data_IF_428559120970
#
_entry.id   IF_428559120970
#
_cell.length_a   1.000
_cell.length_b   1.000
_cell.length_c   1.000
_cell.angle_alpha   90.00
_cell.angle_beta   90.00
_cell.angle_gamma   90.00
#
_symmetry.space_group_name_H-M   'P 1'
#
loop_
_entity.id
_entity.type
_entity.pdbx_description
1 polymer ?
#
# COMPACT_ATOMS: atom_id res chain seq x y z
N UNK A 1 -3.63 50.62 -7.06
CA UNK A 1 -4.97 50.28 -6.23
C UNK A 1 -5.42 48.74 -7.43
N UNK A 2 -6.08 48.08 -6.99
CA UNK A 2 -6.20 46.65 -7.24
C UNK A 2 -5.94 45.60 -7.13
N UNK A 3 -5.44 44.65 -6.10
CA UNK A 3 -5.12 43.18 -5.63
C UNK A 3 -6.03 42.26 -6.31
N UNK A 4 -5.80 41.87 -7.18
CA UNK A 4 -6.58 40.34 -7.41
C UNK A 4 -6.88 39.43 -6.36
N UNK A 5 -7.62 39.35 -5.71
CA UNK A 5 -7.80 38.02 -4.31
C UNK A 5 -7.58 36.58 -5.14
N UNK A 6 -7.20 35.58 -5.21
CA UNK A 6 -7.21 34.47 -6.06
C UNK A 6 -7.83 33.56 -4.67
N UNK A 7 -9.54 33.13 -5.09
CA UNK A 7 -9.66 32.19 -4.19
C UNK A 7 -9.56 31.13 -4.57
N UNK A 8 -8.80 30.35 -3.21
CA UNK A 8 -8.69 29.01 -3.57
C UNK A 8 -9.75 27.85 -3.01
N UNK A 9 -9.94 27.66 -3.76
CA UNK A 9 -11.24 26.46 -4.66
C UNK A 9 -10.83 25.26 -3.07
N UNK A 10 -11.11 24.88 -2.15
CA UNK A 10 -10.58 23.90 -1.31
C UNK A 10 -11.41 22.60 -2.27
N UNK A 11 -10.54 21.56 -2.23
CA UNK A 11 -11.19 20.26 -3.14
C UNK A 11 -11.10 19.67 -1.47
N UNK A 12 -12.41 19.54 -1.47
CA UNK A 12 -12.42 18.56 -0.10
C UNK A 12 -12.67 16.82 -0.56
N UNK A 13 -11.50 16.14 -0.73
CA UNK A 13 -11.76 14.69 -0.92
C UNK A 13 -12.48 14.13 -0.05
N UNK A 14 -13.42 14.04 -0.22
CA UNK A 14 -14.35 12.71 0.98
C UNK A 14 -13.69 11.90 0.30
N UNK A 15 -12.70 10.81 0.99
CA UNK A 15 -12.58 9.62 0.33
C UNK A 15 -13.65 8.71 1.29
N UNK A 16 -14.59 8.57 0.56
CA UNK A 16 -15.46 7.28 1.48
C UNK A 16 -14.54 5.75 1.24
N UNK A 17 -13.99 5.55 2.26
CA UNK A 17 -13.25 4.28 2.44
C UNK A 17 -15.02 3.64 2.41
N UNK A 18 -15.01 3.03 1.45
CA UNK A 18 -15.88 1.63 0.88
C UNK A 18 -14.70 0.41 1.59
N UNK A 19 -14.93 0.45 2.95
CA UNK A 19 -14.22 -1.00 3.25
C UNK A 19 -15.78 -1.92 3.54
N UNK A 20 -16.61 -1.99 2.03
CA UNK A 20 -16.90 -3.70 2.52
C UNK A 20 -16.00 -4.69 2.82
N UNK A 21 -15.92 -5.01 3.61
CA UNK A 21 -15.50 -6.67 3.62
C UNK A 21 -16.61 -7.29 3.54
N UNK A 22 -16.79 -7.82 1.92
CA UNK A 22 -18.16 -8.63 2.12
C UNK A 22 -17.26 -10.16 2.62
N UNK A 23 -17.91 -10.30 4.36
CA UNK A 23 -17.88 -11.61 4.34
C UNK A 23 -18.66 -12.03 3.42
N UNK A 24 -18.25 -13.18 2.71
CA UNK A 24 -18.85 -14.24 2.11
C UNK A 24 -19.23 -14.62 3.22
N UNK A 25 -20.64 -14.77 2.91
CA UNK A 25 -21.29 -15.54 4.18
C UNK A 25 -21.30 -17.28 3.64
N UNK A 26 -19.80 -17.50 4.21
CA UNK A 26 -19.85 -19.20 4.96
C UNK A 26 -20.58 -19.49 5.29
N UNK A 27 -22.29 -19.50 5.33
CA UNK A 27 -22.46 -20.08 6.55
C UNK A 27 -24.09 -20.44 6.06
N UNK A 28 -24.19 -20.75 4.97
CA UNK A 28 -25.62 -21.23 5.05
C UNK A 28 -25.85 -22.49 6.12
N UNK A 29 -27.06 -22.11 7.46
CA UNK A 29 -26.86 -22.71 8.62
C UNK A 29 -28.06 -23.84 8.13
N UNK A 30 -27.37 -25.18 7.91
CA UNK A 30 -28.32 -26.32 7.03
C UNK A 30 -28.88 -26.93 8.30
N UNK A 31 -28.83 -26.61 9.72
CA UNK A 31 -29.53 -27.15 10.47
C UNK A 31 -30.69 -28.12 10.03
N UNK A 32 -31.72 -27.49 9.51
CA UNK A 32 -32.92 -28.11 8.69
C UNK A 32 -32.49 -29.61 8.05
N UNK A 33 -31.57 -29.42 7.08
CA UNK A 33 -30.80 -30.47 6.40
C UNK A 33 -30.24 -31.47 7.06
N UNK A 34 -29.80 -31.23 7.91
CA UNK A 34 -28.78 -32.15 8.93
C UNK A 34 -29.89 -33.14 10.41
N UNK A 35 -30.66 -32.91 10.34
CA UNK A 35 -31.41 -33.32 11.38
C UNK A 35 -31.94 -34.76 11.08
N UNK A 36 -31.87 -35.42 10.78
CA UNK A 36 -32.58 -37.29 10.97
C UNK A 36 -33.58 -37.04 12.27
N UNK A 37 -35.01 -36.94 11.98
CA UNK A 37 -35.82 -37.19 13.09
C UNK A 37 -35.67 -38.63 13.31
N UNK A 38 -35.96 -39.00 14.27
CA UNK A 38 -35.87 -40.55 15.22
C UNK A 38 -37.13 -41.09 14.83
N UNK A 39 -37.79 -42.31 14.23
CA UNK A 39 -38.83 -43.21 14.09
C UNK A 39 -39.73 -42.93 15.60
N UNK A 40 -40.32 -43.17 14.79
CA UNK A 40 -41.67 -42.89 16.49
C UNK A 40 -41.43 -44.26 17.65
N UNK A 41 -41.69 -43.61 18.93
CA UNK A 41 -41.07 -44.80 19.36
C UNK A 41 -42.76 -45.60 20.10
N UNK A 42 -42.00 -46.76 19.79
CA UNK A 42 -43.41 -47.96 20.08
C UNK A 42 -43.76 -48.30 21.50
N UNK A 43 -42.77 -47.61 22.34
CA UNK A 43 -42.62 -47.81 23.71
C UNK A 43 -43.44 -46.54 24.58
N UNK A 44 -44.27 -45.42 23.81
CA UNK A 44 -44.67 -44.17 24.01
C UNK A 44 -46.09 -45.08 24.05
N UNK A 45 -47.00 -45.64 25.39
CA UNK A 45 -48.57 -46.23 24.79
C UNK A 45 -48.47 -47.72 25.32
N UNK A 46 -47.14 -48.54 25.52
CA UNK A 46 -47.36 -49.87 25.99
C UNK A 46 -47.37 -50.40 26.85
N UNK A 47 -47.89 -49.12 28.35
CA UNK A 47 -48.28 -49.44 29.81
C UNK A 47 -49.72 -49.65 29.73
N UNK A 48 -50.09 -51.05 30.33
CA UNK A 48 -50.92 -51.70 31.02
C UNK A 48 -50.96 -51.96 32.17
N UNK A 49 -52.00 -51.38 33.32
CA UNK A 49 -51.79 -51.31 34.05
C UNK A 49 -51.85 -52.51 34.98
N UNK A 50 -50.83 -53.24 35.80
CA UNK A 50 -51.41 -54.63 36.53
C UNK A 50 -52.48 -54.57 37.49
N UNK A 51 -53.15 -55.36 37.49
CA UNK A 51 -54.15 -55.94 38.48
C UNK A 51 -53.94 -55.77 39.93
N UNK A 52 -52.71 -56.41 40.02
CA UNK A 52 -51.79 -56.40 41.63
C UNK A 52 -50.88 -55.88 41.95
N UNK A 53 -51.22 -54.69 42.87
CA UNK A 53 -49.92 -53.45 43.15
C UNK A 53 -48.69 -53.93 43.38
N UNK A 54 -48.43 -55.29 44.33
CA UNK A 54 -47.08 -55.94 44.27
C UNK A 54 -45.88 -56.31 43.28
N UNK A 55 -46.85 -56.30 42.28
CA UNK A 55 -46.96 -56.95 40.73
C UNK A 55 -46.34 -55.49 39.87
N UNK A 56 -47.05 -54.47 39.90
CA UNK A 56 -46.94 -53.10 39.42
C UNK A 56 -45.64 -52.84 39.63
N UNK A 57 -45.56 -52.46 41.36
CA UNK A 57 -44.34 -52.47 42.12
C UNK A 57 -42.84 -53.01 41.41
N UNK A 58 -43.25 -54.33 41.14
CA UNK A 58 -41.76 -55.53 40.63
C UNK A 58 -41.60 -54.64 39.22
N UNK A 59 -42.78 -54.49 38.46
CA UNK A 59 -42.59 -54.27 36.82
C UNK A 59 -42.00 -52.73 37.15
N UNK A 60 -41.82 -51.98 37.94
CA UNK A 60 -41.59 -50.23 37.75
C UNK A 60 -40.41 -49.94 37.92
N UNK A 61 -39.87 -51.17 39.29
CA UNK A 61 -38.54 -51.00 39.31
C UNK A 61 -37.50 -51.83 38.50
N UNK A 62 -38.30 -53.02 37.98
CA UNK A 62 -37.15 -53.51 36.96
C UNK A 62 -37.45 -52.66 35.60
N UNK A 63 -38.37 -51.76 35.36
CA UNK A 63 -38.20 -50.77 34.47
C UNK A 63 -37.47 -49.62 34.58
N UNK A 64 -37.29 -49.01 35.98
CA UNK A 64 -36.54 -48.19 36.34
C UNK A 64 -35.06 -48.34 36.55
N UNK A 65 -34.60 -49.42 36.61
CA UNK A 65 -33.16 -50.26 36.65
C UNK A 65 -32.94 -50.50 35.38
N UNK A 66 -33.85 -51.00 34.13
CA UNK A 66 -33.56 -51.23 32.75
C UNK A 66 -32.65 -49.78 32.01
N UNK A 67 -33.74 -48.57 32.22
CA UNK A 67 -33.86 -46.80 31.68
C UNK A 67 -32.02 -46.69 32.16
N UNK A 68 -32.11 -46.75 33.83
CA UNK A 68 -31.05 -46.50 33.85
C UNK A 68 -29.54 -47.27 33.76
N UNK A 69 -29.55 -48.36 33.39
CA UNK A 69 -28.55 -48.97 32.42
C UNK A 69 -28.49 -48.25 30.95
N UNK A 70 -29.06 -48.64 30.23
CA UNK A 70 -29.70 -47.46 28.78
C UNK A 70 -29.02 -46.14 29.03
N UNK A 71 -29.37 -45.51 29.79
CA UNK A 71 -28.96 -43.87 29.54
C UNK A 71 -27.79 -43.84 30.35
N UNK A 72 -27.34 -44.99 30.81
CA UNK A 72 -25.97 -44.77 30.89
C UNK A 72 -24.83 -45.29 30.39
N UNK A 73 -25.18 -46.53 29.26
CA UNK A 73 -24.80 -46.80 28.12
C UNK A 73 -24.42 -45.68 26.96
N UNK A 74 -25.55 -45.18 26.50
CA UNK A 74 -25.90 -44.17 25.81
C UNK A 74 -25.10 -42.70 26.10
N UNK A 75 -24.87 -42.29 27.45
CA UNK A 75 -24.20 -41.55 28.15
C UNK A 75 -22.43 -41.44 27.68
N UNK A 76 -22.17 -42.67 28.31
CA UNK A 76 -20.79 -43.73 27.44
C UNK A 76 -20.41 -43.14 26.27
N UNK A 77 -21.17 -43.63 25.43
CA UNK A 77 -21.21 -43.61 24.15
C UNK A 77 -21.15 -42.13 23.68
N UNK A 78 -22.05 -41.39 23.89
CA UNK A 78 -21.75 -40.12 23.77
C UNK A 78 -20.83 -39.33 23.92
N UNK A 79 -19.99 -39.24 25.37
CA UNK A 79 -18.56 -39.02 25.65
C UNK A 79 -17.52 -39.12 24.76
N UNK A 80 -17.29 -40.75 24.66
CA UNK A 80 -16.61 -41.12 23.22
C UNK A 80 -16.69 -40.43 21.97
N UNK A 81 -17.73 -40.26 21.78
CA UNK A 81 -18.08 -39.63 20.04
C UNK A 81 -18.01 -38.35 20.52
N UNK A 82 -18.21 -37.42 21.48
CA UNK A 82 -17.38 -35.88 21.56
C UNK A 82 -16.25 -35.89 21.57
N UNK A 83 -15.64 -36.79 22.35
CA UNK A 83 -14.11 -36.49 22.58
C UNK A 83 -13.73 -37.02 20.82
N UNK A 84 -13.92 -37.95 20.46
CA UNK A 84 -13.53 -38.09 18.99
C UNK A 84 -13.90 -37.16 17.91
N UNK A 85 -14.38 -36.19 18.14
CA UNK A 85 -14.92 -35.07 17.14
C UNK A 85 -14.32 -34.18 17.80
N UNK A 86 -13.72 -34.08 18.73
CA UNK A 86 -13.38 -33.32 19.78
C UNK A 86 -11.00 -33.23 18.73
N UNK A 87 -11.14 -34.55 19.17
CA UNK A 87 -9.88 -34.88 18.34
C UNK A 87 -9.53 -34.61 16.65
N UNK A 88 -10.28 -34.63 16.38
CA UNK A 88 -10.44 -34.60 14.85
C UNK A 88 -10.62 -33.40 14.47
N UNK A 89 -11.04 -32.32 15.18
CA UNK A 89 -11.10 -31.16 15.18
C UNK A 89 -9.69 -30.34 15.24
N UNK A 90 -9.13 -30.97 16.57
CA UNK A 90 -7.47 -30.69 16.66
C UNK A 90 -6.42 -31.04 15.48
N UNK A 91 -6.75 -31.84 15.12
CA UNK A 91 -5.90 -32.88 13.77
C UNK A 91 -6.18 -31.84 12.64
N UNK A 92 -7.52 -31.17 11.92
CA UNK A 92 -8.00 -30.22 11.01
C UNK A 92 -7.36 -29.19 11.60
N UNK A 93 -7.34 -28.57 12.91
CA UNK A 93 -6.80 -27.34 12.80
C UNK A 93 -5.13 -27.41 12.85
N UNK A 94 -4.46 -28.43 13.37
CA UNK A 94 -2.96 -28.53 13.73
C UNK A 94 -2.47 -28.48 11.74
N UNK A 95 -2.96 -29.23 10.94
CA UNK A 95 -3.11 -29.15 9.31
C UNK A 95 -3.29 -27.95 8.79
N UNK A 96 -4.25 -27.39 8.82
CA UNK A 96 -4.02 -26.25 8.64
C UNK A 96 -3.25 -25.18 9.15
N UNK A 97 -3.00 -25.43 10.38
CA UNK A 97 -1.31 -24.23 10.99
C UNK A 97 -0.72 -24.25 10.09
N UNK A 98 -0.52 -25.50 10.02
CA UNK A 98 1.03 -26.03 9.32
C UNK A 98 1.30 -25.65 7.79
N UNK A 99 0.08 -25.98 7.05
CA UNK A 99 -0.32 -25.43 5.68
C UNK A 99 0.34 -23.33 5.54
N UNK A 100 -0.82 -23.03 6.59
CA UNK A 100 -0.56 -21.70 6.58
C UNK A 100 1.03 -21.23 6.91
N UNK A 101 1.86 -21.87 7.96
CA UNK A 101 2.63 -21.49 8.71
C UNK A 101 3.83 -21.46 6.90
N UNK A 102 4.04 -22.94 6.25
CA UNK A 102 4.42 -22.79 5.17
C UNK A 102 4.50 -22.35 3.84
N UNK A 103 2.75 -21.38 4.34
CA UNK A 103 2.86 -20.44 2.86
C UNK A 103 3.46 -18.77 3.21
N UNK A 104 3.01 -19.05 4.65
CA UNK A 104 3.92 -17.86 5.20
C UNK A 104 5.41 -17.46 5.32
N UNK A 105 6.36 -18.78 5.55
CA UNK A 105 7.63 -18.79 5.08
C UNK A 105 8.20 -18.42 3.44
N UNK A 106 7.34 -19.12 2.61
CA UNK A 106 7.51 -19.17 1.21
C UNK A 106 7.07 -17.53 1.22
N UNK A 107 6.32 -16.93 1.66
CA UNK A 107 5.82 -15.13 1.12
C UNK A 107 7.01 -14.66 1.72
N UNK A 108 7.51 -15.01 3.19
CA UNK A 108 8.98 -14.46 3.61
C UNK A 108 9.58 -14.32 2.83
N UNK A 109 10.07 -15.59 1.96
CA UNK A 109 11.35 -15.63 1.27
C UNK A 109 11.47 -14.93 0.30
N UNK A 110 10.08 -15.08 -0.57
CA UNK A 110 9.75 -14.21 -1.44
C UNK A 110 9.85 -12.31 -1.31
N UNK A 111 9.33 -12.35 -0.07
CA UNK A 111 9.25 -10.52 0.38
C UNK A 111 10.93 -10.13 0.45
N UNK A 112 11.58 -11.02 1.38
CA UNK A 112 12.63 -11.02 1.59
C UNK A 112 14.20 -10.90 -0.01
N UNK A 113 13.80 -11.41 -1.26
CA UNK A 113 14.68 -11.23 -2.35
C UNK A 113 13.50 -10.09 -2.70
N UNK A 114 12.97 -10.06 -3.16
CA UNK A 114 12.36 -8.71 -3.73
C UNK A 114 12.81 -7.39 -3.15
N UNK A 115 13.03 -7.31 -1.70
CA UNK A 115 13.74 -6.60 -0.94
C UNK A 115 15.19 -6.39 -0.96
N UNK A 116 15.97 -7.43 -1.57
CA UNK A 116 17.25 -7.46 -2.08
C UNK A 116 17.34 -6.79 -3.47
N UNK A 117 16.82 -6.85 -3.96
CA UNK A 117 16.68 -6.27 -5.08
C UNK A 117 16.14 -5.07 -5.02
N UNK A 118 15.57 -4.32 -4.61
CA UNK A 118 14.79 -3.17 -4.52
C UNK A 118 16.24 -2.34 -3.75
N UNK A 119 16.62 -3.28 -2.66
CA UNK A 119 17.65 -2.32 -2.44
C UNK A 119 19.41 -2.14 -3.18
N UNK A 120 19.37 -3.24 -3.98
CA UNK A 120 20.54 -2.94 -4.96
C UNK A 120 19.86 -1.78 -6.29
N UNK A 121 18.52 -1.66 -6.79
CA UNK A 121 18.12 -0.61 -6.98
C UNK A 121 18.26 0.91 -6.52
N UNK A 122 18.30 0.70 -5.69
CA UNK A 122 18.50 1.97 -4.63
C UNK A 122 19.74 2.59 -4.68
N UNK A 123 20.73 1.75 -4.69
CA UNK A 123 22.17 1.77 -4.85
C UNK A 123 22.61 2.44 -6.39
N UNK A 124 21.99 1.30 -7.06
CA UNK A 124 22.07 1.96 -8.50
C UNK A 124 21.47 3.46 -8.97
N UNK A 125 20.55 3.75 -8.45
CA UNK A 125 19.35 5.06 -8.38
C UNK A 125 20.39 6.58 -7.86
N UNK A 126 21.60 5.88 -6.44
CA UNK A 126 21.81 6.78 -5.65
C UNK A 126 23.15 7.22 -6.58
N UNK A 127 23.95 5.98 -6.93
CA UNK A 127 25.06 6.03 -8.00
C UNK A 127 24.69 7.11 -9.41
N UNK A 128 23.59 6.93 -10.00
CA UNK A 128 23.31 7.39 -11.35
C UNK A 128 23.15 9.24 -10.95
N UNK A 129 22.52 9.40 -10.10
CA UNK A 129 22.23 10.53 -8.96
C UNK A 129 23.62 11.58 -8.82
N UNK A 130 24.79 10.71 -8.44
CA UNK A 130 25.71 11.02 -8.12
C UNK A 130 26.86 11.46 -9.13
N UNK A 131 26.13 10.81 -10.27
CA UNK A 131 26.90 11.02 -11.70
C UNK A 131 25.94 12.27 -12.88
N UNK A 132 24.67 12.69 -12.69
CA UNK A 132 24.15 13.32 -13.06
C UNK A 132 24.46 14.66 -12.22
N UNK A 133 24.89 14.78 -10.81
CA UNK A 133 25.14 16.37 -10.05
C UNK A 133 26.86 16.77 -10.30
N UNK A 134 27.87 15.29 -11.13
CA UNK A 134 28.98 15.88 -11.23
C UNK A 134 28.77 15.96 -13.16
N UNK A 135 27.93 15.58 -13.88
CA UNK A 135 27.83 16.52 -14.95
C UNK A 135 27.01 17.90 -14.53
N UNK A 136 26.46 18.37 -14.02
CA UNK A 136 25.63 19.74 -13.91
C UNK A 136 26.80 20.21 -13.37
N UNK A 137 27.72 19.81 -12.41
CA UNK A 137 28.76 21.05 -11.92
C UNK A 137 29.74 20.86 -13.28
N UNK A 138 30.15 20.00 -14.25
CA UNK A 138 30.92 20.32 -15.15
C UNK A 138 30.46 21.75 -16.55
N UNK A 139 29.15 21.43 -16.41
CA UNK A 139 28.40 22.10 -17.54
C UNK A 139 28.40 23.50 -16.75
N UNK A 140 27.91 23.58 -15.54
CA UNK A 140 27.68 25.20 -14.89
C UNK A 140 29.57 25.74 -14.94
N UNK A 141 30.62 24.85 -14.49
CA UNK A 141 31.99 25.06 -14.93
C UNK A 141 31.98 25.81 -16.06
N UNK A 142 31.63 25.35 -17.36
CA UNK A 142 32.22 25.41 -18.72
C UNK A 142 31.28 26.84 -18.94
N UNK A 143 30.16 26.46 -18.81
CA UNK A 143 29.19 27.94 -18.75
C UNK A 143 29.83 29.46 -18.32
N UNK A 144 30.41 29.06 -16.69
CA UNK A 144 31.37 29.95 -16.23
C UNK A 144 32.23 30.55 -17.19
N UNK A 145 33.25 29.83 -17.80
CA UNK A 145 34.33 30.22 -18.43
C UNK A 145 33.84 30.53 -19.87
N UNK A 146 33.07 30.19 -20.39
CA UNK A 146 32.25 30.80 -21.98
C UNK A 146 31.72 32.66 -20.84
N UNK A 147 31.43 32.81 -20.21
CA UNK A 147 31.19 33.71 -19.87
C UNK A 147 32.31 34.72 -19.68
N UNK A 148 32.92 34.34 -19.07
CA UNK A 148 34.33 34.86 -18.70
C UNK A 148 34.70 35.39 -19.95
N UNK A 149 35.42 34.53 -20.82
CA UNK A 149 35.74 34.54 -22.15
C UNK A 149 34.84 35.56 -22.80
N UNK A 150 33.55 35.63 -22.75
CA UNK A 150 33.27 36.87 -23.33
C UNK A 150 32.70 38.16 -22.81
N UNK A 151 33.37 38.36 -21.89
CA UNK A 151 33.43 39.45 -21.14
C UNK A 151 34.81 39.99 -21.46
N UNK A 152 36.06 39.50 -21.23
CA UNK A 152 37.26 39.64 -21.65
C UNK A 152 37.19 40.42 -22.91
N UNK A 153 36.55 39.43 -23.89
CA UNK A 153 36.50 39.92 -25.04
C UNK A 153 35.72 40.94 -25.07
N UNK A 154 34.50 41.35 -24.61
CA UNK A 154 33.63 42.46 -24.92
C UNK A 154 34.98 43.79 -24.10
N UNK A 155 35.52 43.75 -23.37
CA UNK A 155 36.36 44.49 -22.53
C UNK A 155 37.37 45.14 -23.78
N UNK A 156 37.98 43.84 -24.59
CA UNK A 156 39.19 44.24 -25.04
C UNK A 156 38.48 44.55 -26.68
N UNK A 157 37.25 44.31 -27.13
CA UNK A 157 36.72 45.20 -28.14
C UNK A 157 36.71 46.48 -27.57
N UNK A 158 35.80 46.92 -26.30
CA UNK A 158 35.87 48.44 -26.14
C UNK A 158 36.83 48.82 -26.06
N UNK A 159 38.10 48.39 -25.94
CA UNK A 159 39.78 49.01 -25.52
C UNK A 159 40.18 49.19 -27.16
N UNK A 160 39.88 48.58 -27.73
CA UNK A 160 40.47 48.24 -29.01
C UNK A 160 39.30 49.56 -29.86
N UNK A 161 38.07 49.65 -29.50
CA UNK A 161 37.45 50.70 -30.23
C UNK A 161 37.92 51.97 -29.89
N UNK A 162 38.15 52.43 -28.28
CA UNK A 162 38.63 53.16 -28.05
C UNK A 162 40.22 53.76 -28.56
N UNK A 163 40.81 52.44 -28.84
CA UNK A 163 41.85 53.17 -29.55
C UNK A 163 41.84 53.49 -30.68
N UNK A 164 41.12 53.00 -31.85
CA UNK A 164 40.99 53.37 -32.75
C UNK A 164 39.89 55.00 -32.86
N UNK A 165 39.10 55.02 -31.93
CA UNK A 165 38.59 56.57 -31.80
C UNK A 165 39.67 57.64 -30.96
N UNK A 166 40.99 56.93 -30.55
CA UNK A 166 41.54 57.76 -29.53
C UNK A 166 42.46 58.34 -30.67
N UNK A 167 42.60 57.93 -31.91
CA UNK A 167 43.40 58.60 -32.67
C UNK A 167 42.94 59.85 -33.34
N UNK A 168 41.73 60.05 -32.97
CA UNK A 168 40.69 60.87 -34.21
C UNK A 168 40.11 62.01 -33.07
N UNK A 169 41.30 62.00 -31.84
CA UNK A 169 41.11 63.07 -31.00
C UNK A 169 41.20 64.50 -31.01
N UNK A 170 40.69 65.57 -31.53
CA UNK A 170 40.28 66.56 -31.70
C UNK A 170 40.73 67.61 -30.36
N UNK A 171 42.29 68.30 -30.88
CA UNK A 171 42.53 69.26 -29.48
C UNK A 171 41.29 70.46 -29.91
N UNK A 172 41.12 71.23 -28.41
CA UNK A 172 39.84 72.01 -28.46
C UNK A 172 40.09 73.40 -28.90
N UNK A 173 41.16 74.11 -29.33
CA UNK A 173 41.60 74.86 -29.87
C UNK A 173 41.31 74.35 -31.77
N UNK A 174 41.09 73.27 -32.11
CA UNK A 174 41.14 72.81 -33.27
C UNK A 174 39.44 72.07 -33.78
N UNK A 175 38.60 72.09 -32.48
CA UNK A 175 37.26 71.86 -32.71
C UNK A 175 36.64 72.79 -33.20
N UNK A 176 36.24 73.89 -33.17
CA UNK A 176 35.37 75.28 -34.03
C UNK A 176 35.69 74.90 -35.15
N UNK A 177 36.85 74.73 -35.89
CA UNK A 177 37.30 75.04 -37.13
C UNK A 177 36.71 73.56 -37.86
N UNK A 178 36.56 72.56 -37.37
CA UNK A 178 36.08 71.14 -37.89
C UNK A 178 34.54 71.06 -37.82
N UNK A 179 34.24 71.36 -36.90
CA UNK A 179 32.89 71.89 -36.70
C UNK A 179 32.05 72.48 -37.99
N UNK A 180 32.63 73.67 -38.51
CA UNK A 180 32.30 74.17 -39.75
C UNK A 180 32.42 73.65 -41.35
N UNK A 181 33.74 72.90 -40.81
CA UNK A 181 33.90 71.64 -42.10
C UNK A 181 32.84 70.99 -42.47
N UNK A 182 32.42 70.30 -41.30
CA UNK A 182 31.33 69.23 -41.15
C UNK A 182 30.10 69.97 -41.62
N UNK A 183 29.56 71.40 -40.96
CA UNK A 183 28.47 71.89 -41.59
C UNK A 183 27.94 72.39 -42.76
N UNK A 184 29.29 72.86 -42.97
CA UNK A 184 29.60 72.92 -44.55
C UNK A 184 29.49 71.55 -45.48
N UNK A 185 30.05 70.56 -45.18
CA UNK A 185 29.92 69.44 -46.40
C UNK A 185 28.87 68.95 -46.35
N UNK A 186 28.11 68.90 -47.77
CA UNK A 186 27.42 67.66 -48.08
C UNK A 186 26.64 66.57 -47.96
N UNK A 187 26.16 66.09 -46.29
CA UNK A 187 25.49 64.77 -45.75
C UNK A 187 24.96 64.31 -46.46
N UNK A 188 25.62 62.70 -46.84
CA UNK A 188 24.96 61.87 -47.36
C UNK A 188 24.63 60.85 -45.77
N UNK A 189 23.32 60.33 -44.99
CA UNK A 189 23.29 59.16 -44.42
C UNK A 189 23.50 57.87 -44.84
#
# INVERSE_FOLDING_TARGET
>A
MAAAAASRRGVVYTGRRLFSSSSIATGKNNHKETHNFLEANSFLGCWEAPKNPKEAEKRLAMLRRQYAKQLKEVRKEYIVEMEAMRMEKQRKDEARQEVIRIANEERRKLKAEAAKVRAEERKVAEEEFRQTLLKERTEKLENWRMKEAKREEKKNAAKELLRRSSSQWVDEEKLEGQIIEVLSGPWSF
#
